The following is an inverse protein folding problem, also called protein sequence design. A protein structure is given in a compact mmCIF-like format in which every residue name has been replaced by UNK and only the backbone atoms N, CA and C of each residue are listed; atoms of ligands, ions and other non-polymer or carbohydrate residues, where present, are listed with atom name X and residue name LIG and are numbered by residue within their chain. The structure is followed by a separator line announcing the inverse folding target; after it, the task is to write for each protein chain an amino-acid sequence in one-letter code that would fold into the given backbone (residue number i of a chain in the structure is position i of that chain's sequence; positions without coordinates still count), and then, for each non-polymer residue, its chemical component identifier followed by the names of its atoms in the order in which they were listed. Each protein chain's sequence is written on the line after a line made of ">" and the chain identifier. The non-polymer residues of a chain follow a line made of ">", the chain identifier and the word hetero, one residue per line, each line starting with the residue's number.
data_IF_066503967826
#
_entry.id   IF_066503967826
#
_cell.length_a   1.000
_cell.length_b   1.000
_cell.length_c   1.000
_cell.angle_alpha   90.00
_cell.angle_beta   90.00
_cell.angle_gamma   90.00
#
_symmetry.space_group_name_H-M   'P 1'
#
loop_
_entity.id
_entity.type
_entity.pdbx_description
1 polymer ?
#
# COMPACT_ATOMS: atom_id res chain seq x y z
N UNK A 1 -39.61 31.84 34.73
CA UNK A 1 -39.73 31.42 33.60
C UNK A 1 -38.42 32.27 32.67
N UNK A 2 -38.06 33.56 33.01
CA UNK A 2 -37.27 34.38 32.17
C UNK A 2 -36.00 34.25 32.56
N UNK A 3 -35.50 33.05 33.55
CA UNK A 3 -34.29 32.58 33.78
C UNK A 3 -33.77 31.26 32.75
N UNK A 4 -34.70 30.39 32.64
CA UNK A 4 -34.20 29.14 32.41
C UNK A 4 -34.14 29.75 30.24
N UNK A 5 -35.01 30.85 29.94
CA UNK A 5 -34.76 30.63 28.54
C UNK A 5 -33.20 31.65 28.56
N UNK A 6 -32.92 32.27 29.09
CA UNK A 6 -31.85 32.66 29.00
C UNK A 6 -30.51 31.57 28.71
N UNK A 7 -30.50 30.93 29.80
CA UNK A 7 -29.67 29.52 29.83
C UNK A 7 -30.09 28.82 28.40
N UNK A 8 -31.29 28.36 27.70
CA UNK A 8 -31.29 27.83 26.57
C UNK A 8 -31.00 28.07 25.54
N UNK A 9 -30.61 29.60 25.62
CA UNK A 9 -30.28 30.47 24.24
C UNK A 9 -29.24 30.57 24.46
N UNK A 10 -28.13 30.20 25.67
CA UNK A 10 -26.59 30.44 25.49
C UNK A 10 -26.25 29.20 25.32
N UNK A 11 -27.31 27.61 25.64
CA UNK A 11 -27.01 26.71 24.72
C UNK A 11 -26.96 26.32 23.67
N UNK A 12 -27.28 27.05 22.74
CA UNK A 12 -27.51 27.21 21.18
C UNK A 12 -26.30 28.34 20.73
N UNK A 13 -25.61 28.41 21.69
CA UNK A 13 -23.99 29.15 20.44
C UNK A 13 -23.15 28.00 20.88
N UNK A 14 -23.18 27.08 21.55
CA UNK A 14 -21.72 26.61 21.45
C UNK A 14 -21.60 24.97 20.77
N UNK A 15 -22.69 24.78 19.44
CA UNK A 15 -21.91 24.07 18.49
C UNK A 15 -21.11 24.22 17.94
N UNK A 16 -19.64 23.64 17.87
CA UNK A 16 -18.59 23.51 17.26
C UNK A 16 -19.29 23.88 15.91
N UNK A 17 -18.89 24.92 15.35
CA UNK A 17 -18.84 24.55 13.75
C UNK A 17 -17.21 24.21 13.49
N UNK A 18 -17.90 22.86 12.93
CA UNK A 18 -16.62 22.09 11.95
C UNK A 18 -16.36 22.71 11.14
N UNK A 19 -15.42 23.95 11.27
CA UNK A 19 -15.03 24.67 9.84
C UNK A 19 -13.68 23.51 9.14
N UNK A 20 -14.94 22.88 8.22
CA UNK A 20 -14.49 21.85 7.77
C UNK A 20 -13.46 22.47 6.78
N UNK A 21 -12.25 22.08 6.46
CA UNK A 21 -10.87 22.29 6.10
C UNK A 21 -11.42 22.83 4.93
N UNK A 22 -11.28 23.93 4.41
CA UNK A 22 -11.50 24.23 2.60
C UNK A 22 -10.49 23.38 1.89
N UNK A 23 -10.96 22.50 1.22
CA UNK A 23 -10.62 21.83 0.04
C UNK A 23 -9.83 22.98 -0.58
N UNK A 24 -8.07 22.83 -0.53
CA UNK A 24 -7.55 23.91 -1.63
C UNK A 24 -8.51 24.23 -3.22
N UNK A 25 -8.69 25.01 -3.32
CA UNK A 25 -9.26 24.95 -4.78
C UNK A 25 -8.59 24.68 -6.02
N UNK A 26 -9.11 23.74 -6.31
CA UNK A 26 -8.76 23.15 -7.30
C UNK A 26 -8.66 23.65 -8.35
N UNK A 27 -7.52 23.68 -9.88
CA UNK A 27 -7.69 24.36 -10.64
C UNK A 27 -6.87 23.79 -11.65
N UNK A 28 -7.53 22.77 -12.22
CA UNK A 28 -6.53 21.96 -13.58
C UNK A 28 -5.49 23.15 -13.99
N UNK A 29 -5.76 24.07 -14.58
CA UNK A 29 -5.33 25.27 -15.61
C UNK A 29 -3.96 25.89 -14.76
N UNK A 30 -3.93 25.80 -13.94
CA UNK A 30 -2.83 26.72 -13.11
C UNK A 30 -1.81 25.41 -12.44
N UNK A 31 -0.61 25.85 -13.50
CA UNK A 31 0.63 25.26 -13.19
C UNK A 31 1.82 26.00 -12.68
N UNK A 32 2.20 25.75 -11.20
CA UNK A 32 3.29 26.28 -10.65
C UNK A 32 4.62 25.83 -10.94
N UNK A 33 5.78 26.22 -11.43
CA UNK A 33 6.76 25.57 -11.00
C UNK A 33 7.49 26.22 -9.92
N UNK A 34 8.22 25.42 -8.92
CA UNK A 34 9.21 25.40 -7.75
C UNK A 34 10.59 25.39 -8.07
N UNK A 35 11.21 26.67 -7.20
CA UNK A 35 12.19 26.23 -7.84
C UNK A 35 13.44 26.41 -6.18
N UNK A 36 14.67 26.18 -6.65
CA UNK A 36 14.97 26.17 -4.61
C UNK A 36 15.60 27.60 -4.24
N UNK A 37 16.24 28.20 -3.44
CA UNK A 37 16.95 29.12 -3.10
C UNK A 37 18.25 29.95 -4.03
N UNK A 38 18.33 29.28 -4.52
CA UNK A 38 19.77 29.51 -5.51
C UNK A 38 18.58 29.98 -7.16
N UNK A 39 17.47 29.47 -7.24
CA UNK A 39 16.99 29.87 -8.34
C UNK A 39 16.59 28.41 -9.25
N UNK A 40 17.22 27.43 -8.76
CA UNK A 40 17.49 26.16 -9.55
C UNK A 40 15.86 24.53 -9.68
N UNK A 41 15.70 25.18 -10.54
CA UNK A 41 14.24 24.31 -11.03
C UNK A 41 13.74 22.62 -10.02
N UNK A 42 13.14 22.97 -9.12
CA UNK A 42 12.81 21.52 -8.61
C UNK A 42 11.75 20.64 -9.08
N UNK A 43 10.83 21.44 -9.45
CA UNK A 43 9.75 20.20 -9.81
C UNK A 43 8.31 21.66 -10.36
N UNK A 44 7.16 20.68 -11.46
CA UNK A 44 6.44 21.06 -11.73
C UNK A 44 4.83 20.93 -10.83
N UNK A 45 4.03 21.61 -10.33
CA UNK A 45 2.37 21.33 -9.65
C UNK A 45 1.64 21.36 -10.16
N UNK A 46 0.52 20.88 -10.68
CA UNK A 46 -0.90 21.10 -11.23
C UNK A 46 -1.83 21.56 -9.93
N UNK A 47 -2.21 23.02 -9.73
CA UNK A 47 -2.89 23.38 -8.70
C UNK A 47 -2.33 24.36 -7.78
N UNK A 48 -2.86 24.52 -6.78
CA UNK A 48 -2.22 25.59 -5.70
C UNK A 48 -1.28 25.49 -4.62
N UNK A 49 -0.04 25.73 -4.93
CA UNK A 49 0.85 25.32 -3.68
C UNK A 49 0.88 27.37 -2.55
N UNK A 50 0.99 26.24 -1.73
CA UNK A 50 1.30 27.31 -0.32
C UNK A 50 2.33 27.21 0.57
N UNK A 51 2.48 27.82 1.00
CA UNK A 51 3.46 28.30 2.03
C UNK A 51 3.59 26.91 3.01
N UNK A 52 4.39 26.64 3.38
CA UNK A 52 4.55 25.60 4.32
C UNK A 52 4.30 24.16 3.40
N UNK A 53 4.33 24.23 2.42
CA UNK A 53 4.13 22.42 1.53
C UNK A 53 5.20 22.20 1.08
N UNK A 54 5.34 20.92 1.22
CA UNK A 54 6.83 20.06 1.14
C UNK A 54 6.96 19.45 0.36
N UNK A 55 8.14 19.07 0.26
CA UNK A 55 8.61 18.45 -1.19
C UNK A 55 9.50 17.48 -1.00
N UNK A 56 9.48 16.24 -1.40
CA UNK A 56 10.35 15.02 -1.16
C UNK A 56 10.72 14.69 -2.53
N UNK A 57 11.88 15.41 -2.98
CA UNK A 57 12.59 14.90 -4.34
C UNK A 57 12.67 13.22 -4.55
N UNK A 58 13.21 13.06 -5.72
CA UNK A 58 13.24 11.81 -6.22
C UNK A 58 15.34 11.24 -5.46
N UNK A 59 15.87 11.95 -5.08
CA UNK A 59 16.56 12.08 -4.15
C UNK A 59 16.83 12.36 -3.04
N UNK A 60 15.63 11.86 -2.15
CA UNK A 60 14.96 12.18 -0.62
C UNK A 60 15.49 13.69 -0.35
N UNK A 61 15.94 14.71 -0.58
CA UNK A 61 15.86 15.90 -0.20
C UNK A 61 14.48 16.71 0.36
N UNK A 62 14.30 16.88 1.26
CA UNK A 62 13.64 17.52 1.77
C UNK A 62 13.59 19.30 1.13
N UNK A 63 12.34 19.90 0.70
CA UNK A 63 12.14 20.94 0.36
C UNK A 63 10.67 22.14 1.40
N UNK A 64 11.19 22.80 2.24
CA UNK A 64 9.99 23.38 2.61
C UNK A 64 9.38 25.16 1.66
N UNK A 65 8.42 25.35 0.82
CA UNK A 65 7.92 25.95 0.15
C UNK A 65 8.32 27.35 1.46
N UNK A 66 8.77 28.35 0.44
CA UNK A 66 8.99 29.28 1.72
C UNK A 66 8.52 30.79 1.25
N UNK A 67 8.01 30.58 -0.02
CA UNK A 67 6.90 31.90 -1.15
C UNK A 67 6.71 31.10 -2.13
N UNK A 68 5.37 32.04 -2.54
CA UNK A 68 4.58 31.44 -3.61
C UNK A 68 4.58 33.39 -4.37
N UNK A 69 4.30 33.38 -5.46
CA UNK A 69 3.86 34.12 -6.74
C UNK A 69 2.87 33.67 -7.76
N UNK A 70 1.78 34.34 -7.04
CA UNK A 70 0.35 33.64 -8.20
C UNK A 70 0.53 34.36 -9.10
N UNK A 71 1.05 35.27 -9.09
CA UNK A 71 0.79 36.64 -10.53
C UNK A 71 2.39 35.76 -11.76
N UNK A 72 3.67 34.96 -11.38
CA UNK A 72 4.01 34.29 -11.99
C UNK A 72 3.93 32.87 -11.82
N UNK A 73 3.28 32.45 -11.38
CA UNK A 73 2.55 30.52 -10.85
C UNK A 73 4.33 29.78 -10.84
N UNK A 74 4.51 31.14 -9.73
CA UNK A 74 5.97 30.41 -9.20
C UNK A 74 6.25 30.11 -7.79
N UNK A 75 6.79 28.74 -7.37
CA UNK A 75 7.17 29.17 -6.15
C UNK A 75 8.82 29.26 -5.34
N UNK A 76 9.11 29.36 -4.76
CA UNK A 76 10.82 29.37 -3.75
C UNK A 76 10.40 28.41 -3.15
N UNK A 77 11.35 27.07 -2.86
CA UNK A 77 11.17 26.20 -1.71
C UNK A 77 12.81 26.10 -1.11
N UNK A 78 13.09 26.35 0.38
CA UNK A 78 14.57 26.02 1.01
C UNK A 78 14.64 24.51 1.44
N UNK A 79 15.72 24.36 1.11
CA UNK A 79 16.31 22.66 1.35
C UNK A 79 16.28 23.04 2.78
N UNK A 80 15.61 21.79 3.47
CA UNK A 80 15.49 21.43 5.08
C UNK A 80 16.69 20.75 5.13
N UNK A 81 16.73 19.40 4.68
CA UNK A 81 17.88 17.86 4.73
C UNK A 81 17.29 16.65 3.90
N UNK A 82 18.17 15.83 4.46
CA UNK A 82 17.86 14.66 3.70
C UNK A 82 16.80 14.02 4.41
N UNK A 83 15.44 13.65 4.30
CA UNK A 83 14.73 12.77 4.46
C UNK A 83 15.49 11.44 4.60
N UNK A 84 15.81 10.38 5.41
CA UNK A 84 15.90 9.17 5.72
C UNK A 84 14.81 8.15 6.28
N UNK A 85 14.75 6.75 5.50
CA UNK A 85 13.48 6.19 6.55
C UNK A 85 14.11 4.81 5.53
N UNK A 86 13.66 3.94 6.47
CA UNK A 86 14.21 2.73 6.06
C UNK A 86 12.50 1.66 5.18
N UNK A 87 13.05 1.07 4.35
CA UNK A 87 12.17 0.28 3.67
C UNK A 87 11.91 -0.98 4.76
N UNK A 88 10.60 -1.38 4.67
CA UNK A 88 10.14 -2.48 5.99
C UNK A 88 10.94 -3.64 5.36
N UNK A 89 11.95 -3.82 5.77
CA UNK A 89 12.79 -5.21 5.95
C UNK A 89 11.84 -5.99 6.91
N UNK A 90 11.02 -7.56 6.46
CA UNK A 90 10.68 -8.31 7.25
C UNK A 90 11.83 -8.80 7.88
N UNK A 91 12.34 -8.55 9.21
CA UNK A 91 13.41 -9.73 9.88
C UNK A 91 12.31 -10.44 10.83
N UNK A 92 12.06 -11.73 10.27
CA UNK A 92 11.44 -12.28 10.78
C UNK A 92 12.28 -12.73 12.20
N UNK A 93 11.84 -12.33 13.12
CA UNK A 93 12.50 -12.75 14.96
C UNK A 93 11.92 -13.71 15.09
N UNK A 94 12.08 -14.77 14.75
CA UNK A 94 11.91 -16.27 15.54
C UNK A 94 11.88 -15.85 17.38
N UNK A 95 11.38 -15.38 17.58
CA UNK A 95 11.23 -15.54 19.31
C UNK A 95 11.66 -17.05 19.53
N UNK A 96 12.93 -17.44 20.03
CA UNK A 96 12.73 -18.49 21.12
C UNK A 96 12.29 -18.12 22.23
N UNK A 97 11.11 -19.07 22.61
CA UNK A 97 10.84 -18.25 24.12
C UNK A 97 12.23 -18.76 25.32
N UNK A 98 12.00 -17.94 26.57
CA UNK A 98 13.23 -18.12 27.36
C UNK A 98 12.57 -17.28 28.29
N UNK A 99 11.75 -18.17 29.00
CA UNK A 99 10.53 -17.10 30.34
C UNK A 99 11.67 -16.42 31.40
N UNK A 100 11.87 -15.58 32.09
CA UNK A 100 11.88 -15.01 33.52
C UNK A 100 11.25 -14.14 34.16
N UNK A 101 10.64 -14.84 35.10
CA UNK A 101 9.68 -14.10 35.64
C UNK A 101 10.68 -12.90 36.63
N UNK A 102 10.13 -11.80 36.95
CA UNK A 102 10.60 -10.65 38.14
C UNK A 102 9.57 -9.52 38.35
N UNK A 103 8.52 -9.94 39.12
CA UNK A 103 8.05 -8.67 40.35
C UNK A 103 7.69 -6.98 39.69
N UNK A 104 6.77 -7.13 39.96
CA UNK A 104 6.15 -5.41 40.46
C UNK A 104 6.34 -4.69 41.52
N UNK A 105 6.25 -3.62 41.78
CA UNK A 105 5.36 -3.57 41.90
C UNK A 105 4.71 -1.96 41.93
N UNK A 106 3.42 -1.76 41.56
CA UNK A 106 2.20 -0.46 42.57
C UNK A 106 2.17 0.67 42.14
N UNK A 107 1.57 1.35 41.63
CA UNK A 107 0.47 2.85 41.88
C UNK A 107 0.75 3.92 40.71
N UNK A 108 -0.54 3.53 40.35
CA UNK A 108 -1.84 4.81 40.51
C UNK A 108 -1.93 5.62 39.65
N UNK A 109 -3.00 6.75 39.53
CA UNK A 109 -3.32 6.72 37.83
C UNK A 109 -3.97 8.02 37.47
N UNK A 110 -4.11 8.55 36.07
CA UNK A 110 -4.93 9.53 35.37
C UNK A 110 -3.87 9.82 34.56
N UNK A 111 -4.46 9.32 32.99
CA UNK A 111 -4.56 10.15 31.86
C UNK A 111 -4.87 9.20 31.01
N UNK A 112 -6.27 9.70 30.42
CA UNK A 112 -6.55 8.99 28.94
C UNK A 112 -5.54 9.03 27.83
N UNK A 113 -4.56 8.13 27.62
CA UNK A 113 -4.18 8.50 26.26
C UNK A 113 -4.63 7.56 25.08
N UNK A 114 -4.99 8.03 23.99
CA UNK A 114 -5.50 7.48 22.72
C UNK A 114 -4.78 6.49 22.99
N UNK A 115 -5.21 5.36 22.63
CA UNK A 115 -4.80 4.27 21.74
C UNK A 115 -3.81 4.43 20.73
N UNK A 116 -2.96 4.34 20.86
CA UNK A 116 -1.61 3.80 19.19
C UNK A 116 -2.09 2.44 19.02
N UNK A 117 -3.15 2.28 18.01
CA UNK A 117 -3.28 0.47 17.70
C UNK A 117 -1.91 0.63 16.50
N UNK A 118 -1.18 -0.01 16.89
CA UNK A 118 -0.16 -1.04 15.98
C UNK A 118 -0.91 -2.03 15.38
N UNK A 119 -1.16 -2.11 14.24
CA UNK A 119 -1.76 -3.26 13.71
C UNK A 119 -0.49 -4.21 13.90
N UNK A 120 -1.26 -5.08 14.70
CA UNK A 120 -0.22 -6.92 14.46
C UNK A 120 -0.24 -7.51 13.42
N UNK A 121 0.91 -7.50 13.01
CA UNK A 121 1.28 -8.27 11.76
C UNK A 121 1.31 -9.82 11.88
N UNK A 122 -0.01 -10.35 12.60
CA UNK A 122 0.48 -11.74 12.74
C UNK A 122 -1.45 -12.20 12.17
N UNK A 123 -2.22 -12.28 11.19
CA UNK A 123 -3.33 -12.90 11.20
C UNK A 123 -3.22 -13.24 9.56
N UNK A 124 -3.92 -14.58 9.22
CA UNK A 124 -4.48 -14.63 8.45
C UNK A 124 -5.62 -13.78 7.69
N UNK A 125 -4.67 -12.12 7.56
CA UNK A 125 -6.18 -11.17 7.38
C UNK A 125 -6.15 -11.29 6.06
N UNK A 126 -7.41 -10.98 5.26
CA UNK A 126 -7.57 -10.19 3.99
C UNK A 126 -6.87 -9.48 3.33
N UNK A 127 -5.87 -9.98 2.69
CA UNK A 127 -4.84 -9.45 1.92
C UNK A 127 -6.33 -8.54 0.97
N UNK A 128 -6.40 -6.88 1.41
CA UNK A 128 -7.34 -6.28 0.53
C UNK A 128 -7.11 -4.94 0.55
N UNK A 129 -6.75 -3.93 -0.63
CA UNK A 129 -6.68 -3.12 -0.84
C UNK A 129 -7.94 -2.74 -1.76
N UNK A 130 -8.21 -0.76 -1.21
CA UNK A 130 -9.34 -0.18 -1.38
C UNK A 130 -8.83 1.04 -2.88
N UNK A 131 -9.78 0.91 -3.70
CA UNK A 131 -9.35 1.88 -4.79
C UNK A 131 -10.76 3.12 -5.36
N UNK A 132 -10.44 3.98 -5.70
CA UNK A 132 -11.34 4.54 -6.33
C UNK A 132 -10.73 6.04 -6.92
N UNK A 133 -10.74 6.88 -8.13
CA UNK A 133 -10.33 7.85 -8.29
C UNK A 133 -11.52 9.39 -8.29
N UNK A 134 -10.97 9.91 -7.49
CA UNK A 134 -12.01 11.24 -7.29
C UNK A 134 -11.79 11.95 -8.54
N UNK A 135 -11.24 12.02 -9.52
CA UNK A 135 -11.25 12.74 -11.18
C UNK A 135 -11.24 11.34 -11.87
N UNK A 136 -12.55 10.84 -11.51
CA UNK A 136 -12.60 9.89 -12.84
C UNK A 136 -12.56 10.22 -14.50
N UNK A 137 -12.58 11.56 -14.66
CA UNK A 137 -12.82 12.06 -16.08
C UNK A 137 -11.07 12.49 -16.63
N UNK A 138 -10.85 12.16 -15.82
CA UNK A 138 -8.69 12.07 -16.58
C UNK A 138 -8.28 11.08 -17.22
N UNK A 139 -7.89 12.13 -18.46
CA UNK A 139 -7.31 11.26 -19.31
C UNK A 139 -5.99 11.64 -20.13
N UNK A 140 -5.15 10.90 -20.89
CA UNK A 140 -4.23 11.37 -21.36
C UNK A 140 -4.38 11.74 -22.84
N UNK A 141 -3.74 12.93 -23.16
CA UNK A 141 -4.02 13.72 -24.65
C UNK A 141 -3.32 12.94 -25.79
N UNK A 142 -2.02 12.37 -25.67
CA UNK A 142 -1.45 11.59 -26.82
C UNK A 142 -1.88 10.07 -26.89
N UNK A 143 -2.72 9.45 -25.99
CA UNK A 143 -3.70 8.26 -26.27
C UNK A 143 -5.03 7.95 -26.37
N UNK A 144 -5.69 9.31 -25.49
CA UNK A 144 -7.26 9.27 -25.39
C UNK A 144 -7.33 10.28 -26.26
N UNK A 145 -6.65 10.99 -26.81
CA UNK A 145 -7.00 12.67 -27.73
C UNK A 145 -7.85 13.90 -27.13
N UNK A 146 -7.71 13.54 -25.55
CA UNK A 146 -8.08 15.06 -24.59
C UNK A 146 -7.85 14.50 -23.27
N UNK A 147 -7.71 15.72 -22.51
CA UNK A 147 -6.94 15.54 -21.53
C UNK A 147 -8.49 14.90 -20.37
N UNK A 148 -9.69 15.23 -20.65
CA UNK A 148 -10.69 14.91 -20.19
C UNK A 148 -11.81 14.27 -20.82
N UNK A 149 -12.15 13.08 -20.55
CA UNK A 149 -13.15 12.29 -20.88
C UNK A 149 -14.68 12.05 -19.98
N UNK A 150 -15.88 12.84 -19.96
CA UNK A 150 -16.70 12.76 -18.89
C UNK A 150 -17.28 11.47 -18.59
N UNK A 151 -16.73 10.40 -19.21
CA UNK A 151 -17.37 8.95 -19.33
C UNK A 151 -15.97 7.94 -19.79
N UNK A 152 -15.73 7.57 -18.75
CA UNK A 152 -14.82 6.91 -18.75
C UNK A 152 -13.49 7.04 -19.20
N UNK A 153 -12.64 8.50 -18.31
CA UNK A 153 -11.74 8.84 -18.56
C UNK A 153 -10.79 7.58 -18.45
N UNK A 154 -9.14 8.12 -19.10
CA UNK A 154 -8.25 7.07 -19.02
C UNK A 154 -7.49 6.38 -18.15
N UNK A 155 -7.81 7.05 -17.09
CA UNK A 155 -7.56 7.11 -15.26
C UNK A 155 -7.79 5.88 -15.22
N UNK A 156 -9.14 5.58 -15.01
CA UNK A 156 -10.00 4.26 -15.03
C UNK A 156 -8.93 3.12 -15.92
N UNK A 157 -8.93 2.84 -16.74
CA UNK A 157 -7.89 2.40 -17.32
C UNK A 157 -6.70 1.67 -16.25
N UNK A 158 -5.76 2.70 -16.34
CA UNK A 158 -4.73 2.78 -15.39
C UNK A 158 -5.12 2.16 -13.99
N UNK A 159 -6.02 2.98 -13.30
CA UNK A 159 -6.56 1.90 -11.96
C UNK A 159 -6.90 0.79 -12.03
N UNK A 160 -7.56 0.14 -13.31
CA UNK A 160 -7.99 -1.33 -13.40
C UNK A 160 -6.62 -2.28 -13.60
N UNK A 161 -5.97 -1.72 -14.67
CA UNK A 161 -4.01 -2.12 -14.69
C UNK A 161 -3.45 -2.31 -13.57
N UNK A 162 -3.64 -1.67 -11.82
CA UNK A 162 -3.11 -1.92 -10.68
C UNK A 162 -3.94 -2.24 -9.99
N UNK A 163 -5.07 -2.97 -10.52
CA UNK A 163 -6.14 -3.79 -9.80
C UNK A 163 -5.77 -5.18 -10.44
N UNK A 164 -5.44 -5.42 -11.35
CA UNK A 164 -5.45 -6.30 -12.13
C UNK A 164 -4.02 -7.03 -11.79
N UNK A 165 -2.75 -6.02 -11.90
CA UNK A 165 -1.70 -6.41 -11.08
C UNK A 165 -1.55 -6.97 -9.71
N UNK A 166 -2.05 -6.24 -8.84
CA UNK A 166 -2.31 -6.67 -7.22
C UNK A 166 -2.95 -7.63 -7.29
N UNK A 167 -4.21 -7.86 -8.01
CA UNK A 167 -5.18 -9.41 -7.99
C UNK A 167 -3.63 -10.77 -8.53
N UNK A 168 -3.36 -10.43 -9.75
CA UNK A 168 -2.41 -11.47 -9.97
C UNK A 168 -1.52 -11.70 -9.07
N UNK A 169 -1.35 -10.89 -7.87
CA UNK A 169 0.00 -11.32 -6.56
C UNK A 169 -0.67 -11.57 -5.44
N UNK A 170 -2.35 -11.93 -5.63
CA UNK A 170 -3.14 -12.45 -4.62
C UNK A 170 -3.61 -11.68 -3.69
N UNK A 171 -3.45 -10.37 -4.20
CA UNK A 171 -4.14 -9.18 -3.25
C UNK A 171 -5.59 -9.01 -3.74
N UNK A 172 -6.94 -8.89 -3.18
CA UNK A 172 -8.20 -8.79 -3.51
C UNK A 172 -7.97 -7.27 -3.56
N UNK A 173 -8.63 -6.81 -4.60
CA UNK A 173 -8.90 -5.42 -5.13
C UNK A 173 -10.57 -5.02 -4.67
N UNK A 174 -10.98 -3.96 -4.29
CA UNK A 174 -11.88 -3.24 -4.80
C UNK A 174 -11.86 -1.39 -5.05
N UNK A 175 -12.04 -1.94 -6.59
CA UNK A 175 -11.72 -0.83 -7.52
C UNK A 175 -13.69 0.16 -7.61
N UNK A 176 -13.87 1.32 -7.19
CA UNK A 176 -15.06 2.04 -7.12
C UNK A 176 -14.72 3.00 -8.38
N UNK A 177 -15.45 2.76 -9.28
CA UNK A 177 -15.33 3.27 -11.00
C UNK A 177 -16.24 4.65 -10.45
N UNK A 178 -17.16 4.82 -9.21
CA UNK A 178 -18.23 5.96 -9.54
C UNK A 178 -17.69 7.27 -9.61
N UNK A 179 -18.52 7.94 -10.62
CA UNK A 179 -18.10 9.33 -11.34
C UNK A 179 -18.54 10.15 -10.05
N UNK A 180 -17.19 11.47 -10.07
CA UNK A 180 -17.34 12.33 -8.82
C UNK A 180 -17.45 13.46 -9.60
N UNK A 181 -18.27 13.83 -10.69
CA UNK A 181 -18.80 15.32 -11.80
C UNK A 181 -19.00 16.16 -11.16
N UNK A 182 -19.20 17.62 -11.67
CA UNK A 182 -17.77 18.01 -12.30
C UNK A 182 -16.59 17.65 -11.80
N UNK A 183 -15.34 17.98 -12.62
CA UNK A 183 -14.20 18.31 -12.18
C UNK A 183 -13.90 19.62 -11.61
N UNK A 184 -13.92 19.89 -10.15
CA UNK A 184 -13.94 20.98 -9.49
C UNK A 184 -13.46 20.56 -8.33
N UNK A 185 -13.16 21.49 -7.44
CA UNK A 185 -12.92 21.74 -5.99
C UNK A 185 -13.70 21.07 -5.02
N UNK A 186 -15.14 20.77 -5.42
CA UNK A 186 -15.98 19.45 -4.84
C UNK A 186 -16.25 18.39 -4.76
N UNK A 187 -14.89 18.09 -5.93
CA UNK A 187 -15.13 16.37 -6.59
C UNK A 187 -14.17 15.55 -5.09
N UNK A 188 -13.56 16.20 -4.51
CA UNK A 188 -13.26 15.40 -2.95
C UNK A 188 -14.65 15.28 -2.27
N UNK A 189 -14.75 16.49 -1.93
CA UNK A 189 -16.47 16.19 -0.79
C UNK A 189 -17.54 15.42 -1.82
N UNK A 190 -17.27 15.13 -3.24
CA UNK A 190 -18.25 13.61 -4.00
C UNK A 190 -18.21 12.38 -3.46
N UNK A 191 -16.26 12.48 -4.00
CA UNK A 191 -16.06 11.37 -3.88
C UNK A 191 -15.45 10.37 -2.67
N UNK A 192 -15.84 11.66 -1.22
CA UNK A 192 -15.44 11.29 -0.05
C UNK A 192 -16.94 9.85 0.42
N UNK A 193 -18.06 9.62 -0.21
CA UNK A 193 -18.64 9.13 0.03
C UNK A 193 -18.45 7.65 -0.41
N UNK A 194 -17.91 7.35 -1.64
CA UNK A 194 -17.01 6.56 -2.20
C UNK A 194 -16.08 5.86 -1.38
N UNK A 195 -15.46 6.48 -1.10
CA UNK A 195 -14.09 6.41 0.11
C UNK A 195 -14.77 5.90 1.45
N UNK A 196 -15.53 6.54 2.51
CA UNK A 196 -16.28 5.84 3.52
C UNK A 196 -16.86 4.51 3.27
N UNK A 197 -17.50 4.12 1.84
CA UNK A 197 -18.25 2.84 1.37
C UNK A 197 -16.84 1.70 1.42
N UNK A 198 -15.99 2.26 0.82
CA UNK A 198 -14.86 1.77 0.23
C UNK A 198 -14.24 1.27 1.77
N UNK A 199 -14.48 1.94 2.84
CA UNK A 199 -13.39 1.60 4.33
C UNK A 199 -14.15 0.70 4.97
N UNK A 200 -15.85 0.35 5.07
CA UNK A 200 -16.46 -0.83 5.59
C UNK A 200 -16.15 -1.87 4.98
N UNK A 201 -15.48 -2.37 3.81
CA UNK A 201 -14.74 -2.94 3.48
C UNK A 201 -13.34 -3.65 4.37
N UNK A 202 -12.89 -2.51 5.03
CA UNK A 202 -11.56 -2.98 5.93
C UNK A 202 -10.65 -3.50 5.50
N UNK A 203 -10.20 -2.39 4.45
CA UNK A 203 -9.05 -2.46 3.51
C UNK A 203 -7.91 -1.94 4.02
N UNK A 204 -6.65 -2.63 4.01
CA UNK A 204 -5.31 -2.37 4.44
C UNK A 204 -4.89 -0.80 3.63
N UNK A 205 -5.20 -0.61 2.63
CA UNK A 205 -5.23 0.69 1.92
C UNK A 205 -5.97 1.24 1.49
N UNK A 206 -6.28 2.58 1.36
CA UNK A 206 -6.75 3.53 0.13
C UNK A 206 -6.16 3.83 -0.50
N UNK A 207 -6.63 4.02 -1.59
CA UNK A 207 -5.36 4.90 -2.75
C UNK A 207 -6.62 5.36 -3.41
N UNK A 208 -6.31 6.47 -3.71
CA UNK A 208 -7.17 7.52 -4.97
C UNK A 208 -5.82 7.93 -6.38
N UNK A 209 -6.73 6.96 -7.78
CA UNK A 209 -5.84 6.81 -8.93
C UNK A 209 -5.77 8.05 -9.53
N UNK A 210 -5.23 9.13 -10.30
CA UNK A 210 -5.05 10.20 -10.71
C UNK A 210 -3.88 9.85 -12.00
N UNK A 211 -3.95 11.25 -12.59
CA UNK A 211 -2.89 11.73 -13.40
C UNK A 211 -2.51 13.04 -12.81
N UNK A 212 -1.08 13.34 -13.21
CA UNK A 212 -0.51 14.26 -12.69
C UNK A 212 -1.57 15.90 -13.69
N UNK A 213 -1.64 16.79 -13.34
CA UNK A 213 -1.98 17.95 -14.57
C UNK A 213 -0.84 19.11 -15.30
N UNK A 214 0.23 19.01 -14.97
CA UNK A 214 1.54 19.07 -15.59
C UNK A 214 2.02 19.03 -17.00
N UNK A 215 2.15 19.94 -17.59
CA UNK A 215 2.36 19.73 -19.11
C UNK A 215 3.54 18.93 -19.61
N UNK A 216 4.79 18.98 -19.28
CA UNK A 216 5.75 18.41 -19.48
C UNK A 216 6.15 16.82 -19.51
N UNK A 217 5.94 15.92 -20.22
CA UNK A 217 5.49 14.58 -19.93
C UNK A 217 7.06 14.22 -19.33
N UNK A 218 8.14 14.96 -19.95
CA UNK A 218 9.49 14.40 -19.74
C UNK A 218 10.19 14.41 -17.77
N UNK A 219 9.15 15.21 -17.51
CA UNK A 219 9.04 15.17 -15.29
C UNK A 219 8.78 13.68 -14.88
N UNK A 220 8.04 13.10 -16.04
CA UNK A 220 7.41 11.55 -15.71
C UNK A 220 8.12 10.42 -16.20
N UNK A 221 8.83 10.93 -17.61
CA UNK A 221 9.07 9.94 -18.58
C UNK A 221 10.59 8.63 -17.94
N UNK A 222 10.49 7.82 -17.89
CA UNK A 222 11.27 7.00 -17.15
C UNK A 222 11.12 5.27 -18.14
N UNK A 223 12.55 5.11 -18.46
CA UNK A 223 12.72 3.62 -18.62
C UNK A 223 13.08 2.71 -17.32
N UNK A 224 12.13 1.49 -17.04
CA UNK A 224 11.86 1.09 -15.60
C UNK A 224 12.47 -0.48 -16.56
N UNK A 225 13.41 -1.48 -16.08
CA UNK A 225 13.99 -2.57 -16.49
C UNK A 225 13.30 -2.58 -17.98
N UNK A 226 14.05 -1.86 -18.45
CA UNK A 226 13.87 -2.15 -19.99
C UNK A 226 13.24 -1.89 -21.26
N UNK A 227 12.14 -1.80 -20.07
CA UNK A 227 9.94 -0.65 -20.33
C UNK A 227 10.62 0.43 -20.29
N UNK A 228 9.64 0.99 -21.82
CA UNK A 228 9.20 2.45 -21.01
C UNK A 228 7.84 2.35 -20.05
N UNK A 229 8.12 3.38 -19.37
CA UNK A 229 7.25 3.67 -18.02
C UNK A 229 7.11 4.89 -17.77
N UNK A 230 6.31 5.21 -17.07
CA UNK A 230 5.96 6.58 -16.28
C UNK A 230 6.36 6.74 -14.80
N UNK A 231 6.86 7.57 -14.25
CA UNK A 231 7.30 7.75 -12.99
C UNK A 231 5.97 7.77 -12.32
N UNK A 232 5.70 7.69 -11.09
CA UNK A 232 4.57 8.36 -10.15
C UNK A 232 5.25 8.75 -9.28
N UNK A 233 4.12 10.25 -9.27
CA UNK A 233 3.97 11.02 -7.53
C UNK A 233 3.51 10.70 -6.77
N UNK A 234 3.58 10.96 -5.11
CA UNK A 234 2.95 10.61 -3.77
C UNK A 234 2.48 11.84 -3.75
N UNK A 235 0.81 12.10 -3.43
CA UNK A 235 0.55 12.70 -2.83
C UNK A 235 -0.08 12.68 -1.44
N UNK A 236 0.45 13.82 -0.57
CA UNK A 236 0.20 13.61 0.77
C UNK A 236 -0.43 14.91 1.03
N UNK A 237 -1.96 15.04 1.92
CA UNK A 237 -2.56 15.96 2.26
C UNK A 237 -2.24 16.55 4.00
N UNK A 238 -1.39 17.18 4.11
CA UNK A 238 -0.88 18.51 5.64
C UNK A 238 -2.11 18.54 6.28
N UNK A 239 -3.34 19.08 5.92
CA UNK A 239 -3.95 19.60 7.01
C UNK A 239 -5.44 18.62 6.89
N UNK A 240 -4.54 17.07 7.83
CA UNK A 240 -5.43 16.11 7.93
C UNK A 240 -5.04 15.62 9.35
N UNK A 241 -5.77 15.18 10.75
CA UNK A 241 -5.08 14.21 11.30
C UNK A 241 -4.87 12.99 11.24
N UNK A 242 -4.64 12.34 10.08
CA UNK A 242 -4.07 11.29 9.62
C UNK A 242 -2.76 11.94 9.21
N UNK A 243 -1.62 13.05 9.10
CA UNK A 243 -1.18 13.46 7.84
C UNK A 243 0.49 12.80 7.99
N UNK A 244 0.56 13.05 9.69
CA UNK A 244 2.01 11.81 9.74
C UNK A 244 1.88 10.27 9.56
N UNK A 245 0.93 9.98 9.71
CA UNK A 245 0.51 8.04 9.07
C UNK A 245 0.30 8.42 7.99
N UNK A 246 -0.24 9.10 6.79
CA UNK A 246 -0.25 9.21 5.38
C UNK A 246 1.20 9.42 5.15
N UNK A 247 2.18 10.17 5.49
CA UNK A 247 3.20 10.88 5.36
C UNK A 247 4.09 9.20 5.14
N UNK A 248 3.91 8.83 6.45
CA UNK A 248 4.89 7.59 6.77
C UNK A 248 4.56 6.74 5.85
N UNK A 249 3.14 6.33 5.51
CA UNK A 249 3.28 5.43 4.41
C UNK A 249 3.68 5.72 3.17
N UNK A 250 3.30 7.13 2.48
CA UNK A 250 4.31 7.46 1.38
C UNK A 250 5.25 6.99 1.36
N UNK A 251 6.12 7.46 2.22
CA UNK A 251 7.94 7.51 2.60
C UNK A 251 8.39 5.82 2.51
N UNK A 252 7.13 4.70 3.01
CA UNK A 252 7.23 3.69 3.06
C UNK A 252 7.56 3.30 1.79
N UNK A 253 6.17 3.68 0.74
CA UNK A 253 6.06 3.13 -0.71
C UNK A 253 7.58 3.41 -1.91
N UNK A 254 8.21 4.92 -1.21
CA UNK A 254 9.49 5.31 -1.45
C UNK A 254 10.05 4.71 -1.25
N UNK A 255 10.50 4.52 -0.45
CA UNK A 255 11.81 3.62 -0.17
C UNK A 255 11.71 2.49 -0.35
N UNK A 256 10.73 1.68 -0.98
CA UNK A 256 10.60 0.34 -1.12
C UNK A 256 10.47 0.13 -2.96
N UNK A 257 10.62 0.88 -3.09
CA UNK A 257 10.26 0.92 -4.63
C UNK A 257 11.81 2.11 -5.26
N UNK A 258 12.81 2.84 -4.56
CA UNK A 258 14.11 2.91 -4.65
C UNK A 258 14.54 1.80 -4.58
N UNK A 259 14.28 0.70 -3.69
CA UNK A 259 15.35 0.00 -3.35
C UNK A 259 14.88 -1.26 -4.78
N UNK A 260 13.73 -1.14 -4.93
CA UNK A 260 12.94 -2.43 -5.96
C UNK A 260 13.52 -1.80 -7.40
N UNK A 261 12.35 -0.97 -7.87
CA UNK A 261 12.48 -0.19 -9.03
C UNK A 261 13.12 1.36 -9.15
N UNK A 262 14.30 1.62 -8.95
CA UNK A 262 15.24 3.34 -8.87
C UNK A 262 14.04 4.17 -10.12
N UNK A 263 14.18 5.22 -9.24
CA UNK A 263 13.26 6.00 -10.35
C UNK A 263 11.68 5.75 -10.76
N UNK A 264 11.12 5.22 -9.81
CA UNK A 264 9.38 4.56 -10.33
C UNK A 264 8.53 6.07 -9.57
N UNK A 265 9.36 6.29 -8.32
CA UNK A 265 8.61 7.31 -7.82
C UNK A 265 9.43 8.59 -7.98
N UNK A 266 8.59 9.32 -8.83
CA UNK A 266 9.21 11.27 -9.27
C UNK A 266 9.41 11.60 -7.98
N UNK A 267 8.52 11.76 -7.02
CA UNK A 267 8.67 12.52 -5.37
C UNK A 267 7.61 12.21 -4.82
N UNK A 268 7.87 12.66 -3.66
CA UNK A 268 6.74 13.22 -2.41
C UNK A 268 5.89 14.43 -2.49
N UNK A 269 5.31 15.07 -2.89
CA UNK A 269 4.34 16.00 -2.87
C UNK A 269 3.62 16.34 -1.46
N UNK A 270 3.90 16.99 -0.33
CA UNK A 270 2.75 17.26 0.81
C UNK A 270 2.51 18.40 0.66
N UNK A 271 1.20 18.91 0.56
CA UNK A 271 -0.03 19.97 -0.04
C UNK A 271 -0.71 20.44 1.01
N UNK A 272 -1.39 21.20 1.01
CA UNK A 272 -2.14 21.66 1.95
C UNK A 272 -3.86 20.88 1.98
N UNK A 273 -3.87 20.27 0.78
CA UNK A 273 -5.28 19.91 0.82
C UNK A 273 -5.27 18.65 1.84
N UNK A 274 -6.74 18.00 1.88
CA UNK A 274 -7.28 17.24 2.92
C UNK A 274 -7.19 15.31 2.21
N UNK A 275 -7.94 15.54 0.56
CA UNK A 275 -7.80 14.17 0.03
C UNK A 275 -8.72 13.20 0.29
N UNK A 276 -9.24 13.42 1.26
CA UNK A 276 -9.91 11.86 2.08
C UNK A 276 -8.99 11.20 2.66
N UNK A 277 -7.66 11.70 2.79
CA UNK A 277 -6.93 11.03 3.68
C UNK A 277 -7.41 10.77 4.96
N UNK A 278 -8.15 12.06 5.75
CA UNK A 278 -8.39 12.14 7.08
C UNK A 278 -9.18 10.59 7.62
N UNK A 279 -9.85 10.33 6.22
CA UNK A 279 -10.86 9.01 6.33
C UNK A 279 -9.73 8.17 6.98
N UNK A 280 -8.28 7.26 6.80
CA UNK A 280 -7.71 6.55 6.92
C UNK A 280 -6.05 6.66 7.04
N UNK A 281 -5.19 6.18 7.75
CA UNK A 281 -4.00 6.21 8.10
C UNK A 281 -3.07 5.68 6.97
N UNK A 282 -3.42 4.63 6.78
CA UNK A 282 -2.82 3.98 5.14
C UNK A 282 -3.80 4.60 3.92
N UNK A 283 -3.53 5.91 4.05
CA UNK A 283 -4.33 6.38 1.89
C UNK A 283 -3.29 7.47 2.20
N UNK A 284 -2.99 6.99 0.51
CA UNK A 284 -2.19 7.99 -0.45
C UNK A 284 -2.96 8.24 -2.20
N UNK A 285 -2.53 9.31 -2.60
CA UNK A 285 -3.22 9.56 -3.79
C UNK A 285 -1.70 9.34 -5.17
N UNK A 286 -2.01 8.82 -6.02
CA UNK A 286 -1.20 8.12 -6.39
C UNK A 286 -1.25 8.77 -8.31
N UNK A 287 -0.54 9.67 -8.28
CA UNK A 287 -0.11 10.46 -9.83
C UNK A 287 0.25 9.33 -10.99
N UNK A 288 -0.03 8.83 -11.86
CA UNK A 288 0.82 7.68 -12.80
C UNK A 288 0.82 8.88 -13.86
N UNK A 289 2.08 9.18 -13.86
CA UNK A 289 2.38 10.52 -15.66
C UNK A 289 1.65 11.45 -15.24
N UNK A 290 1.68 11.86 -16.79
CA UNK A 290 0.44 13.28 -16.53
C UNK A 290 0.18 13.25 -17.62
N UNK A 291 -0.82 14.55 -17.68
CA UNK A 291 -1.77 14.84 -19.26
C UNK A 291 -1.06 14.34 -20.55
N UNK A 292 0.08 14.83 -20.57
CA UNK A 292 0.81 14.67 -21.57
C UNK A 292 1.59 13.18 -22.27
N UNK A 293 1.00 12.57 -20.94
CA UNK A 293 1.94 11.23 -20.75
C UNK A 293 1.59 9.99 -22.05
N UNK A 294 1.55 9.30 -22.78
CA UNK A 294 1.35 8.17 -23.41
C UNK A 294 0.49 7.47 -22.45
N UNK A 295 -0.39 6.98 -21.84
CA UNK A 295 -1.41 6.34 -21.12
C UNK A 295 -0.60 4.55 -21.09
N UNK A 296 0.02 4.04 -22.37
CA UNK A 296 0.31 2.70 -21.87
C UNK A 296 1.25 3.28 -21.11
N UNK A 297 2.38 3.74 -20.74
CA UNK A 297 3.81 4.17 -19.79
C UNK A 297 2.75 3.89 -18.71
N UNK A 298 1.98 5.04 -18.57
CA UNK A 298 1.29 4.96 -16.83
C UNK A 298 0.53 3.73 -16.84
N UNK A 299 0.23 2.76 -17.98
CA UNK A 299 -0.21 1.48 -16.94
C UNK A 299 0.69 0.40 -17.16
N UNK A 300 1.73 0.54 -18.24
CA UNK A 300 2.96 0.17 -17.66
C UNK A 300 3.81 0.30 -16.26
N UNK A 301 3.63 1.01 -15.75
CA UNK A 301 4.14 1.85 -14.43
C UNK A 301 3.12 0.62 -13.39
N UNK A 302 2.12 0.63 -13.67
CA UNK A 302 1.44 -0.22 -12.18
C UNK A 302 1.67 -1.48 -12.25
N UNK A 303 2.36 -2.33 -12.90
CA UNK A 303 2.91 -3.38 -12.37
C UNK A 303 4.22 -3.92 -11.50
N UNK A 304 4.88 -2.43 -11.64
CA UNK A 304 5.98 -2.23 -10.69
C UNK A 304 5.50 -1.34 -9.23
N UNK A 305 4.47 -0.43 -9.47
CA UNK A 305 3.67 -0.05 -8.39
C UNK A 305 2.82 -0.96 -7.33
N UNK A 306 2.05 -2.41 -8.43
CA UNK A 306 1.51 -3.11 -7.56
C UNK A 306 2.70 -4.22 -6.79
N UNK A 307 3.52 -3.99 -7.10
CA UNK A 307 4.89 -5.31 -6.90
C UNK A 307 4.90 -4.15 -5.17
N UNK A 308 5.83 -2.91 -5.45
CA UNK A 308 5.72 -2.28 -4.27
C UNK A 308 4.86 -2.34 -3.60
N UNK A 309 3.53 -2.11 -3.63
CA UNK A 309 2.52 -1.59 -2.81
C UNK A 309 2.29 -3.21 -2.15
N UNK A 310 2.25 -4.21 -2.79
CA UNK A 310 2.18 -5.94 -2.04
C UNK A 310 3.19 -5.56 -0.97
N UNK A 311 4.38 -5.25 -1.75
CA UNK A 311 5.91 -5.61 0.01
C UNK A 311 4.99 -4.95 0.60
N UNK A 312 4.93 -3.17 0.41
CA UNK A 312 4.80 -2.44 1.70
C UNK A 312 3.51 -3.26 2.44
N UNK A 313 2.59 -3.41 2.09
CA UNK A 313 1.25 -3.83 3.11
C UNK A 313 1.51 -5.15 3.12
N UNK A 314 2.08 -6.42 2.76
CA UNK A 314 1.96 -7.55 2.74
C UNK A 314 3.13 -8.44 2.94
N UNK A 315 4.13 -7.84 3.18
CA UNK A 315 6.05 -8.00 3.06
C UNK A 315 6.20 -8.91 1.82
N UNK A 316 5.44 -8.79 0.55
CA UNK A 316 5.92 -9.10 -0.76
C UNK A 316 5.76 -10.43 -1.14
N UNK A 317 5.38 -11.21 0.08
CA UNK A 317 5.17 -13.40 -0.46
C UNK A 317 4.21 -13.43 -1.22
N UNK A 318 4.74 -13.17 -2.89
CA UNK A 318 4.17 -13.93 -4.00
C UNK A 318 3.65 -15.38 -3.95
N UNK A 319 2.81 -15.23 -3.87
CA UNK A 319 2.21 -16.71 -4.75
C UNK A 319 2.85 -17.40 -5.41
N UNK A 320 3.32 -18.17 -5.70
CA UNK A 320 3.46 -18.88 -7.18
C UNK A 320 2.67 -19.54 -7.49
N UNK A 321 2.04 -18.74 -8.49
CA UNK A 321 0.79 -19.67 -9.08
C UNK A 321 1.31 -20.83 -9.87
N UNK A 322 1.15 -21.83 -9.92
CA UNK A 322 1.26 -22.92 -10.60
C UNK A 322 0.49 -22.93 -11.75
N UNK A 323 1.02 -22.04 -12.24
CA UNK A 323 0.80 -21.64 -13.87
C UNK A 323 0.52 -23.61 -14.62
N UNK A 324 -0.57 -24.14 -14.42
CA UNK A 324 -0.19 -25.70 -15.13
C UNK A 324 -0.74 -24.45 -16.74
N UNK A 325 0.36 -24.21 -17.33
CA UNK A 325 0.22 -24.38 -18.72
C UNK A 325 0.89 -25.67 -19.20
N UNK A 326 -0.11 -26.63 -20.10
CA UNK A 326 -0.10 -27.54 -20.74
C UNK A 326 0.62 -27.05 -22.17
N UNK A 327 1.67 -27.04 -21.91
CA UNK A 327 2.40 -26.89 -23.19
C UNK A 327 3.78 -28.10 -23.32
N UNK A 328 3.70 -29.13 -23.61
CA UNK A 328 4.44 -30.23 -24.37
C UNK A 328 5.35 -29.24 -25.40
N UNK A 329 6.43 -29.13 -24.47
CA UNK A 329 7.72 -29.30 -25.27
C UNK A 329 8.81 -29.56 -24.81
N UNK A 330 9.49 -30.24 -24.69
CA UNK A 330 11.05 -30.69 -24.18
C UNK A 330 12.40 -29.27 -23.49
N UNK A 331 12.46 -29.98 -21.91
CA UNK A 331 14.01 -29.87 -22.32
C UNK A 331 13.98 -30.72 -20.75
N UNK A 332 14.81 -31.91 -21.35
CA UNK A 332 15.31 -33.05 -20.44
C UNK A 332 16.77 -32.80 -19.28
N UNK A 333 16.56 -31.78 -18.76
CA UNK A 333 17.46 -30.96 -17.85
C UNK A 333 17.78 -30.86 -16.79
N UNK A 334 16.60 -30.44 -16.52
CA UNK A 334 16.43 -29.50 -15.05
C UNK A 334 15.78 -30.90 -14.01
N UNK A 335 15.39 -32.50 -14.74
CA UNK A 335 14.76 -33.06 -13.38
C UNK A 335 15.92 -33.91 -12.76
N UNK A 336 17.07 -33.75 -13.01
CA UNK A 336 18.12 -34.62 -12.51
C UNK A 336 18.78 -34.12 -10.98
N UNK A 337 18.84 -32.68 -10.98
CA UNK A 337 19.06 -32.32 -10.11
C UNK A 337 18.48 -32.29 -8.44
N UNK A 338 16.77 -32.16 -8.72
CA UNK A 338 15.74 -32.70 -7.76
C UNK A 338 15.69 -33.67 -7.19
N UNK A 339 16.03 -34.60 -7.91
CA UNK A 339 16.06 -36.21 -7.82
C UNK A 339 17.23 -36.77 -7.04
N UNK A 340 18.17 -35.96 -7.14
CA UNK A 340 19.57 -36.20 -6.43
C UNK A 340 19.20 -35.36 -4.56
N UNK A 341 18.87 -34.30 -4.84
CA UNK A 341 18.46 -33.74 -3.56
C UNK A 341 17.37 -34.47 -2.72
N UNK A 342 15.93 -34.55 -3.09
CA UNK A 342 15.41 -35.71 -2.22
C UNK A 342 16.35 -37.20 -2.00
N UNK A 343 17.01 -37.82 -2.72
CA UNK A 343 17.67 -38.78 -2.24
C UNK A 343 18.47 -38.42 -1.82
N UNK A 344 19.23 -37.43 -1.46
CA UNK A 344 20.30 -37.19 -0.35
C UNK A 344 20.15 -36.97 0.57
N UNK A 345 18.88 -36.85 1.10
CA UNK A 345 17.70 -36.20 2.53
C UNK A 345 17.51 -37.44 2.63
N UNK A 346 17.08 -38.67 1.59
CA UNK A 346 16.16 -39.61 1.89
C UNK A 346 17.36 -40.49 3.15
N UNK A 347 19.03 -40.72 1.81
CA UNK A 347 19.88 -41.74 2.66
C UNK A 347 20.63 -40.98 3.49
N UNK A 348 20.53 -39.80 3.87
CA UNK A 348 20.95 -39.17 5.13
C UNK A 348 20.05 -39.16 6.37
N UNK A 349 18.93 -39.34 6.34
CA UNK A 349 18.04 -39.72 7.26
C UNK A 349 17.34 -41.68 7.86
N UNK A 350 17.90 -42.10 6.45
CA UNK A 350 18.44 -43.96 6.72
C UNK A 350 19.93 -43.85 7.92
N UNK A 351 20.62 -42.82 7.13
CA UNK A 351 21.85 -42.82 8.10
C UNK A 351 21.77 -42.59 9.75
N UNK A 352 21.47 -41.46 10.06
CA UNK A 352 20.87 -41.09 11.36
C UNK A 352 20.30 -41.93 11.92
N UNK A 353 18.93 -42.38 11.23
CA UNK A 353 18.44 -43.70 12.23
C UNK A 353 19.21 -44.93 12.45
N UNK A 354 19.93 -45.02 11.52
CA UNK A 354 21.28 -46.51 11.98
C UNK A 354 21.73 -46.04 12.60
N UNK A 355 22.19 -45.07 13.06
CA UNK A 355 23.28 -44.73 14.00
C UNK A 355 22.74 -44.72 15.14
N UNK A 356 21.33 -43.73 15.46
CA UNK A 356 20.20 -43.84 16.66
C UNK A 356 19.82 -44.54 16.94
N UNK A 357 19.99 -46.09 16.40
CA UNK A 357 19.18 -47.51 16.64
C UNK A 357 20.04 -48.52 16.62
N UNK A 358 21.42 -48.72 16.23
CA UNK A 358 22.46 -49.72 16.36
C UNK A 358 22.03 -50.52 15.54
N UNK A 359 20.89 -51.05 14.81
CA UNK A 359 20.22 -51.89 14.18
C UNK A 359 18.82 -51.66 13.03
N UNK A 360 18.83 -52.41 12.40
CA UNK A 360 17.54 -52.12 10.85
C UNK A 360 16.61 -52.87 12.03
N UNK A 361 16.24 -53.95 13.04
CA UNK A 361 15.38 -54.12 13.66
C UNK A 361 14.58 -52.81 14.26
N UNK A 362 15.64 -52.19 15.39
CA UNK A 362 15.20 -51.20 16.12
C UNK A 362 14.59 -50.38 15.05
N UNK A 363 14.50 -49.92 13.99
CA UNK A 363 14.22 -48.58 12.80
C UNK A 363 12.91 -49.07 12.10
N UNK A 364 12.84 -50.83 12.05
CA UNK A 364 11.20 -50.45 11.98
C UNK A 364 10.38 -50.62 13.15
N UNK A 365 10.80 -50.77 14.08
CA UNK A 365 10.01 -50.99 15.55
C UNK A 365 9.87 -48.93 15.43
N UNK A 366 10.72 -48.42 15.59
CA UNK A 366 10.45 -46.90 15.80
C UNK A 366 9.01 -46.24 14.46
N UNK A 367 9.56 -46.69 13.05
CA UNK A 367 8.86 -46.60 11.88
C UNK A 367 7.10 -46.89 12.16
N UNK A 368 7.06 -47.93 12.63
CA UNK A 368 5.62 -48.30 12.84
C UNK A 368 4.82 -47.67 14.30
N UNK A 369 5.65 -47.57 15.04
CA UNK A 369 4.98 -46.52 15.85
C UNK A 369 4.81 -45.03 15.72
N UNK A 370 5.58 -44.53 15.41
CA UNK A 370 5.47 -42.99 14.70
C UNK A 370 4.21 -43.04 13.70
N UNK A 371 3.77 -43.97 12.49
CA UNK A 371 2.87 -44.20 11.74
C UNK A 371 1.73 -44.25 12.05
N UNK A 372 1.44 -45.11 13.43
CA UNK A 372 0.25 -45.56 14.47
C UNK A 372 -0.18 -43.96 15.03
N UNK A 373 0.56 -42.70 15.23
CA UNK A 373 0.09 -41.88 16.23
C UNK A 373 -0.48 -40.97 14.93
N UNK A 374 0.32 -41.09 13.82
CA UNK A 374 0.19 -39.92 12.38
C UNK A 374 -1.19 -40.33 11.60
N UNK A 375 -1.90 -42.00 12.07
CA UNK A 375 -3.02 -42.18 10.81
C UNK A 375 -4.53 -42.24 11.98
N UNK A 376 -4.04 -41.57 13.61
CA UNK A 376 -5.38 -41.58 14.51
C UNK A 376 -5.85 -42.77 14.50
N UNK A 377 -5.46 -43.72 15.33
CA UNK A 377 -6.30 -44.81 15.65
C UNK A 377 -7.88 -44.94 15.58
N UNK A 378 -8.14 -45.67 14.87
CA UNK A 378 -9.44 -46.53 14.56
C UNK A 378 -9.74 -47.44 13.53
N UNK A 379 -9.35 -48.90 14.45
CA UNK A 379 -9.71 -49.76 13.69
C UNK A 379 -9.83 -50.77 15.09
N UNK A 380 -10.59 -50.79 16.41
CA UNK A 380 -11.07 -51.54 17.16
C UNK A 380 -11.92 -52.79 16.59
N UNK A 381 -11.28 -54.50 16.69
CA UNK A 381 -12.42 -55.31 16.54
C UNK A 381 -12.91 -55.46 17.93
N UNK A 382 -13.88 -55.26 17.68
CA UNK A 382 -15.02 -55.90 19.15
C UNK A 382 -14.54 -57.57 19.10
N UNK A 383 -14.25 -57.88 20.55
CA UNK A 383 -14.53 -59.39 20.55
C UNK A 383 -15.56 -59.76 20.73
N UNK A 384 -15.85 -60.85 19.87
CA UNK A 384 -17.03 -61.90 20.05
C UNK A 384 -17.30 -62.55 22.00
N UNK A 385 -18.01 -62.00 22.13
CA UNK A 385 -19.07 -62.63 23.46
C UNK A 385 -19.10 -63.99 23.29
N UNK A 386 -18.76 -65.26 23.98
CA UNK A 386 -18.95 -66.58 24.53
C UNK A 386 -20.12 -67.27 24.50
N UNK A 387 -20.67 -68.02 23.72
CA UNK A 387 -22.18 -68.31 23.68
C UNK A 387 -21.92 -69.65 24.46
N UNK A 388 -22.96 -69.52 25.75
CA UNK A 388 -23.20 -70.13 26.59
C UNK A 388 -24.01 -71.82 26.64
N UNK A 389 -23.31 -73.14 26.99
CA UNK A 389 -23.79 -73.69 26.80
C UNK A 389 -25.16 -74.61 27.51
N UNK A 390 -26.14 -75.48 26.49
CA UNK A 390 -27.16 -75.82 27.16
C UNK A 390 -26.73 -77.26 28.38
#
# INVERSE_FOLDING_TARGET
>A
MKRLTAMLLMMLLLTPVCAGAEEPEYQDDIVYRIYDGNGAYLTSYAGRIYQDDEYIAGDDKLYIVTSVDDSMLTATASYVGMETYEARVETQTVFSGAAAATSAPSASPGATAAANASPDASGSGKKLVAMYSTHTDESYEPTDGTSSKTKNGGILDVGNALKDNLEKMGVQVVYDESSHLPHDAGAYRRSRQTAEELLKKQPEALIDVHRDGIPDPKEYDKTIKGEDASKVRLEVGRSNPNADANRTFAKQIKATADKTYPGLIKDIFIGKGNYNQELYPQSVLLEFGTVSTDKNRAIQSTQYMADVLNKVLFGGAAKAESSQTNTQQGNKSAGKGVLWLIGGVIVAGVIFALAATGTFDGMKHRLARGASEVTGGSMGRRPKEPKDPK
#
